data_IF_291577702179
#
_entry.id   IF_291577702179
#
_cell.length_a   1.000
_cell.length_b   1.000
_cell.length_c   1.000
_cell.angle_alpha   90.00
_cell.angle_beta   90.00
_cell.angle_gamma   90.00
#
_symmetry.space_group_name_H-M   'P 1'
#
loop_
_entity.id
_entity.type
_entity.pdbx_description
1 polymer ?
#
# COMPACT_ATOMS: atom_id res chain seq x y z
N UNK A 1 -76.23 4.62 -4.49
CA UNK A 1 -75.66 4.76 -5.75
C UNK A 1 -74.51 3.95 -5.61
N UNK A 2 -74.86 2.21 -5.68
CA UNK A 2 -74.71 1.15 -6.36
C UNK A 2 -73.17 0.95 -6.45
N UNK A 3 -72.91 -0.40 -6.47
CA UNK A 3 -73.78 -1.74 -6.09
C UNK A 3 -72.22 -2.63 -5.91
N UNK A 4 -72.37 -2.91 -4.62
CA UNK A 4 -71.87 -4.47 -4.20
C UNK A 4 -71.65 -5.77 -5.08
N UNK A 5 -70.23 -6.38 -3.87
CA UNK A 5 -70.42 -8.21 -3.82
C UNK A 5 -69.53 -8.44 -4.72
N UNK A 6 -68.71 -9.50 -4.78
CA UNK A 6 -68.22 -10.39 -3.37
C UNK A 6 -67.12 -11.75 -3.98
N UNK A 7 -66.99 -12.20 -2.86
CA UNK A 7 -66.01 -13.64 -2.22
C UNK A 7 -66.31 -14.41 -3.74
N UNK A 8 -64.91 -15.35 -3.37
CA UNK A 8 -64.13 -16.84 -2.79
C UNK A 8 -63.32 -17.28 -2.97
N UNK A 9 -62.63 -17.77 -1.72
CA UNK A 9 -61.43 -18.95 -1.39
C UNK A 9 -61.17 -20.13 -2.73
N UNK A 10 -60.46 -20.33 -2.62
CA UNK A 10 -60.02 -22.02 -3.19
C UNK A 10 -58.56 -22.22 -2.70
N UNK A 11 -57.97 -23.31 -2.64
CA UNK A 11 -57.16 -23.87 -1.86
C UNK A 11 -55.95 -23.94 -3.36
N UNK A 12 -54.47 -24.15 -2.84
CA UNK A 12 -53.89 -25.02 -3.37
C UNK A 12 -52.90 -25.72 -2.66
N UNK A 13 -52.92 -27.07 -3.19
CA UNK A 13 -52.43 -28.63 -2.86
C UNK A 13 -51.41 -28.81 -2.86
N UNK A 14 -50.58 -29.20 -1.37
CA UNK A 14 -49.25 -30.09 -1.54
C UNK A 14 -49.03 -31.35 -2.71
N UNK A 15 -48.24 -31.57 -2.85
CA UNK A 15 -47.51 -32.84 -3.49
C UNK A 15 -45.99 -32.65 -3.18
N UNK A 16 -45.71 -34.17 -2.88
CA UNK A 16 -44.25 -34.57 -2.88
C UNK A 16 -44.81 -35.24 -4.22
N UNK A 17 -42.72 -35.72 -4.67
CA UNK A 17 -41.71 -36.80 -4.89
C UNK A 17 -41.36 -36.99 -5.88
N UNK A 18 -40.24 -37.14 -5.76
CA UNK A 18 -39.11 -38.16 -6.65
C UNK A 18 -37.86 -37.51 -7.28
N UNK A 19 -36.98 -38.32 -6.68
CA UNK A 19 -35.62 -38.53 -6.85
C UNK A 19 -35.81 -39.24 -8.01
N UNK A 20 -34.79 -39.48 -9.03
CA UNK A 20 -33.54 -40.56 -9.79
C UNK A 20 -32.29 -40.36 -9.60
N UNK A 21 -31.82 -41.64 -9.23
CA UNK A 21 -30.42 -41.60 -9.08
C UNK A 21 -29.43 -42.42 -10.40
N UNK A 22 -28.49 -41.97 -10.71
CA UNK A 22 -27.68 -42.10 -11.83
C UNK A 22 -26.43 -42.78 -11.47
N UNK A 23 -25.47 -43.18 -12.07
CA UNK A 23 -24.54 -44.46 -11.60
C UNK A 23 -23.23 -43.59 -11.93
N UNK A 24 -21.92 -43.74 -11.57
CA UNK A 24 -20.64 -44.04 -12.45
C UNK A 24 -20.59 -44.77 -13.03
N UNK A 25 -19.51 -44.30 -14.29
CA UNK A 25 -18.75 -45.10 -15.32
C UNK A 25 -17.69 -44.19 -15.70
N UNK A 26 -16.27 -45.07 -15.34
CA UNK A 26 -15.28 -45.06 -16.20
C UNK A 26 -14.99 -46.61 -16.26
N UNK A 27 -13.98 -46.82 -16.97
CA UNK A 27 -12.65 -46.12 -18.46
C UNK A 27 -13.01 -46.68 -19.29
N UNK A 28 -12.38 -45.53 -20.64
CA UNK A 28 -11.55 -46.51 -22.12
C UNK A 28 -10.55 -45.98 -22.20
N UNK A 29 -9.81 -46.76 -22.37
CA UNK A 29 -8.07 -46.29 -22.74
C UNK A 29 -8.45 -46.07 -24.49
N UNK A 30 -7.66 -45.13 -25.03
CA UNK A 30 -7.58 -44.98 -26.10
C UNK A 30 -6.73 -44.53 -27.26
N UNK A 31 -5.53 -45.48 -27.15
CA UNK A 31 -4.31 -45.51 -29.01
C UNK A 31 -3.88 -43.66 -28.54
N UNK A 32 -2.60 -44.07 -28.52
CA UNK A 32 -1.53 -43.32 -28.99
C UNK A 32 -1.11 -43.04 -30.37
N UNK A 33 -2.16 -41.76 -31.09
CA UNK A 33 -2.15 -41.84 -32.32
C UNK A 33 -0.25 -40.80 -32.77
N UNK A 34 0.32 -41.95 -33.74
CA UNK A 34 1.79 -41.32 -34.37
C UNK A 34 1.25 -40.17 -34.68
N UNK A 35 1.53 -39.17 -34.90
CA UNK A 35 2.04 -37.80 -35.85
C UNK A 35 3.43 -37.30 -36.17
N UNK A 36 4.39 -37.84 -36.84
CA UNK A 36 5.16 -37.72 -37.17
C UNK A 36 5.19 -37.77 -38.81
N UNK A 37 4.90 -36.84 -38.96
CA UNK A 37 5.30 -36.17 -41.05
C UNK A 37 6.39 -35.44 -41.20
N UNK A 38 7.68 -35.70 -41.55
CA UNK A 38 8.55 -34.86 -42.03
C UNK A 38 8.57 -33.61 -42.16
N UNK A 39 7.51 -33.22 -42.43
CA UNK A 39 7.06 -31.71 -42.63
C UNK A 39 6.50 -31.18 -41.93
N UNK A 40 6.15 -32.03 -40.93
CA UNK A 40 5.77 -31.40 -39.63
C UNK A 40 6.46 -30.77 -38.62
N UNK A 41 7.87 -31.73 -38.58
CA UNK A 41 9.00 -31.73 -38.04
C UNK A 41 9.89 -30.58 -38.09
N UNK A 42 9.81 -30.39 -40.20
CA UNK A 42 10.55 -29.21 -40.32
C UNK A 42 9.41 -27.74 -40.25
N UNK A 43 7.97 -27.86 -39.87
CA UNK A 43 7.56 -26.27 -39.62
C UNK A 43 7.84 -26.63 -38.16
N UNK A 44 7.50 -27.50 -37.16
CA UNK A 44 8.13 -27.26 -35.77
C UNK A 44 9.66 -26.81 -35.66
N UNK A 45 10.83 -27.60 -36.32
CA UNK A 45 12.04 -26.68 -36.37
C UNK A 45 11.60 -25.08 -36.52
N UNK A 46 11.28 -24.97 -37.72
CA UNK A 46 11.14 -23.67 -38.22
C UNK A 46 10.73 -22.44 -36.77
N UNK A 47 9.82 -23.14 -36.74
CA UNK A 47 8.91 -22.18 -35.51
C UNK A 47 9.93 -22.27 -34.24
N UNK A 48 10.54 -23.22 -33.62
CA UNK A 48 11.44 -23.23 -32.74
C UNK A 48 12.91 -21.96 -33.06
N UNK A 49 13.37 -22.12 -34.01
CA UNK A 49 14.41 -21.14 -34.79
C UNK A 49 13.76 -20.22 -34.52
N UNK A 50 12.57 -19.72 -34.74
CA UNK A 50 12.03 -18.33 -35.40
C UNK A 50 11.58 -17.71 -33.46
N UNK A 51 11.23 -19.06 -32.86
CA UNK A 51 10.95 -18.55 -31.31
C UNK A 51 12.19 -18.46 -30.43
N UNK A 52 13.09 -19.15 -30.69
CA UNK A 52 14.63 -18.42 -30.57
C UNK A 52 15.64 -17.50 -30.75
N UNK A 53 15.40 -17.13 -32.18
CA UNK A 53 15.58 -15.80 -32.35
C UNK A 53 15.19 -14.86 -31.96
N UNK A 54 13.43 -14.36 -31.46
CA UNK A 54 12.93 -13.61 -30.94
C UNK A 54 13.02 -13.73 -29.79
N UNK A 55 13.60 -14.50 -29.12
CA UNK A 55 13.87 -14.80 -27.55
C UNK A 55 15.59 -14.23 -27.09
N UNK A 56 16.56 -14.39 -28.02
CA UNK A 56 17.78 -13.92 -28.60
C UNK A 56 17.74 -12.44 -28.79
N UNK A 57 16.66 -11.98 -29.50
CA UNK A 57 16.62 -10.41 -29.83
C UNK A 57 15.83 -10.01 -28.22
N UNK A 58 15.05 -10.69 -27.85
CA UNK A 58 14.51 -10.47 -26.25
C UNK A 58 15.63 -10.49 -25.12
N UNK A 59 16.75 -11.40 -25.01
CA UNK A 59 17.58 -11.48 -24.41
C UNK A 59 18.49 -10.55 -24.89
N UNK A 60 18.75 -10.16 -26.02
CA UNK A 60 20.19 -8.18 -26.42
C UNK A 60 18.91 -7.54 -25.93
N UNK A 61 17.68 -7.17 -25.62
CA UNK A 61 16.94 -6.10 -25.70
C UNK A 61 16.63 -6.19 -24.15
N UNK A 62 17.06 -7.08 -23.36
CA UNK A 62 16.81 -7.09 -21.76
C UNK A 62 18.03 -7.34 -21.28
N UNK A 63 18.61 -6.42 -20.40
CA UNK A 63 20.22 -6.94 -19.64
C UNK A 63 19.56 -7.73 -18.48
N UNK A 64 20.62 -9.02 -18.28
CA UNK A 64 20.22 -10.17 -17.66
C UNK A 64 20.18 -9.74 -16.07
N UNK A 65 18.91 -10.13 -15.39
CA UNK A 65 18.63 -10.17 -14.21
C UNK A 65 19.29 -11.17 -13.26
N UNK A 66 20.19 -11.18 -12.83
CA UNK A 66 21.14 -12.33 -11.66
C UNK A 66 22.07 -11.04 -10.92
N UNK A 67 22.25 -11.79 -9.57
CA UNK A 67 21.76 -11.81 -8.57
C UNK A 67 22.36 -11.33 -7.46
N UNK A 68 21.67 -10.31 -6.38
CA UNK A 68 22.39 -10.21 -4.96
C UNK A 68 23.75 -9.58 -4.94
N UNK A 69 23.27 -8.47 -3.71
CA UNK A 69 24.68 -7.60 -2.92
C UNK A 69 25.30 -6.75 -3.74
N UNK A 70 24.89 -5.58 -4.39
CA UNK A 70 24.81 -4.49 -4.50
C UNK A 70 25.01 -3.46 -3.25
N UNK A 71 26.17 -3.18 -2.97
CA UNK A 71 26.41 -1.84 -2.28
C UNK A 71 25.89 -0.53 -2.75
N UNK A 72 25.38 0.29 -1.64
CA UNK A 72 24.64 1.18 -2.10
C UNK A 72 25.27 1.68 -3.68
N UNK A 73 24.43 2.88 -3.85
CA UNK A 73 24.87 3.63 -5.16
C UNK A 73 25.87 4.49 -4.63
N UNK A 74 27.11 4.36 -3.94
CA UNK A 74 28.14 5.31 -3.32
C UNK A 74 28.50 5.85 -4.41
N UNK A 75 28.92 7.08 -4.18
CA UNK A 75 30.19 7.97 -4.44
C UNK A 75 30.98 7.67 -5.73
N UNK A 76 30.90 6.07 -6.27
CA UNK A 76 31.77 5.95 -7.63
C UNK A 76 31.26 6.77 -8.64
N UNK A 77 29.88 6.30 -9.02
CA UNK A 77 28.97 7.13 -9.91
C UNK A 77 29.08 8.48 -10.07
N UNK A 78 29.33 9.65 -9.12
CA UNK A 78 29.83 11.17 -8.67
C UNK A 78 31.32 11.10 -9.32
N UNK A 79 32.45 10.20 -8.53
CA UNK A 79 33.96 10.06 -9.05
C UNK A 79 33.52 10.07 -10.40
N UNK A 80 33.41 8.71 -11.39
CA UNK A 80 33.23 8.37 -12.45
C UNK A 80 33.13 9.65 -13.37
N UNK A 81 32.03 10.47 -13.05
CA UNK A 81 31.65 11.65 -13.76
C UNK A 81 32.57 12.65 -13.48
N UNK A 82 32.88 12.74 -12.07
CA UNK A 82 34.34 13.77 -12.21
C UNK A 82 35.58 13.67 -12.77
N UNK A 83 35.72 12.36 -12.75
CA UNK A 83 36.93 11.91 -13.69
C UNK A 83 36.94 11.89 -15.32
N UNK A 84 35.52 12.28 -15.80
CA UNK A 84 34.92 12.24 -17.18
C UNK A 84 35.59 13.84 -17.09
N UNK A 85 34.80 14.45 -16.59
CA UNK A 85 35.19 15.93 -16.89
C UNK A 85 36.50 16.36 -16.51
N UNK A 86 37.40 15.88 -15.83
CA UNK A 86 38.61 15.94 -15.21
C UNK A 86 39.83 15.24 -16.36
N UNK A 87 39.32 14.10 -16.69
CA UNK A 87 40.47 13.48 -17.14
C UNK A 87 40.67 13.78 -19.09
N UNK A 88 39.89 15.21 -19.48
CA UNK A 88 40.35 15.04 -20.60
C UNK A 88 41.49 15.99 -20.39
N UNK A 89 42.80 15.03 -21.18
CA UNK A 89 44.09 15.91 -20.56
C UNK A 89 44.62 17.29 -21.31
N UNK A 90 44.80 18.22 -20.98
CA UNK A 90 45.22 19.21 -22.00
C UNK A 90 46.50 19.28 -22.49
N UNK A 91 45.97 19.72 -24.19
CA UNK A 91 47.73 19.86 -24.63
C UNK A 91 46.52 21.39 -25.41
N UNK A 92 48.24 21.90 -25.32
CA UNK A 92 47.88 23.68 -26.31
C UNK A 92 47.04 24.05 -24.97
N UNK A 93 48.35 24.76 -24.67
CA UNK A 93 47.85 26.42 -24.01
C UNK A 93 46.90 27.48 -25.60
N UNK A 94 46.30 28.39 -24.33
CA UNK A 94 45.16 29.23 -25.53
C UNK A 94 43.96 29.27 -25.19
N UNK A 95 43.17 28.23 -24.85
CA UNK A 95 42.03 28.20 -24.70
C UNK A 95 40.90 27.79 -23.86
N UNK A 96 41.46 28.64 -22.24
CA UNK A 96 40.71 27.88 -21.29
C UNK A 96 39.59 28.79 -20.66
N UNK A 97 39.61 29.91 -21.27
CA UNK A 97 38.04 30.78 -21.42
C UNK A 97 36.79 30.28 -21.29
N UNK A 98 37.05 29.99 -22.85
CA UNK A 98 36.29 29.44 -23.52
C UNK A 98 35.57 27.58 -22.79
N UNK A 99 36.08 27.32 -22.75
CA UNK A 99 35.35 25.87 -22.52
C UNK A 99 35.09 25.78 -21.31
N UNK A 100 35.49 26.73 -20.37
CA UNK A 100 34.89 27.29 -18.87
C UNK A 100 33.48 28.22 -19.07
N UNK A 101 33.32 28.50 -20.61
CA UNK A 101 31.88 29.48 -20.40
C UNK A 101 31.01 28.43 -20.95
N UNK A 102 31.60 27.30 -21.34
CA UNK A 102 30.81 26.69 -22.78
C UNK A 102 30.39 25.52 -21.46
N UNK A 103 31.48 24.88 -20.91
CA UNK A 103 30.75 24.12 -19.15
C UNK A 103 29.73 24.53 -18.58
N UNK A 104 29.80 26.25 -18.09
CA UNK A 104 29.23 27.01 -17.67
C UNK A 104 27.58 27.20 -18.08
N UNK A 105 27.84 27.34 -19.54
CA UNK A 105 26.87 27.64 -20.23
C UNK A 105 25.76 26.27 -20.42
N UNK A 106 26.39 25.04 -20.60
CA UNK A 106 25.79 24.01 -20.58
C UNK A 106 25.39 23.53 -19.19
N UNK A 107 25.85 24.04 -18.29
CA UNK A 107 25.03 23.54 -16.88
C UNK A 107 24.00 24.11 -16.64
N UNK A 108 24.25 25.54 -17.02
CA UNK A 108 23.09 26.43 -16.96
C UNK A 108 21.68 25.72 -17.72
N UNK A 109 21.56 25.65 -19.07
CA UNK A 109 20.80 25.31 -19.85
C UNK A 109 20.19 24.11 -18.87
N UNK A 110 21.07 22.53 -18.85
CA UNK A 110 20.32 21.86 -17.81
C UNK A 110 19.66 22.22 -16.62
N UNK A 111 20.29 23.08 -16.06
CA UNK A 111 19.06 23.59 -14.93
C UNK A 111 18.21 24.21 -15.17
N UNK A 112 17.92 24.92 -16.29
CA UNK A 112 17.02 25.59 -16.85
C UNK A 112 15.94 24.30 -17.60
N UNK A 113 16.60 23.51 -17.89
CA UNK A 113 15.76 22.42 -18.63
C UNK A 113 14.84 21.67 -17.88
N UNK A 114 15.24 21.83 -16.22
CA UNK A 114 14.20 21.20 -15.41
C UNK A 114 12.87 21.52 -15.59
N UNK A 115 12.14 20.47 -16.05
CA UNK A 115 10.42 20.80 -16.18
C UNK A 115 9.83 20.14 -14.91
N UNK A 116 9.33 21.42 -14.36
CA UNK A 116 7.99 20.96 -13.37
C UNK A 116 6.45 20.54 -13.95
N UNK A 117 6.01 19.25 -13.47
CA UNK A 117 4.96 18.54 -14.05
C UNK A 117 3.74 18.63 -12.33
N UNK A 118 2.69 18.97 -12.80
CA UNK A 118 1.85 18.82 -11.90
C UNK A 118 1.93 17.24 -11.23
N UNK A 119 1.77 17.42 -9.76
CA UNK A 119 2.04 16.19 -9.33
C UNK A 119 0.10 15.84 -9.38
N UNK A 120 -1.26 16.52 -9.57
CA UNK A 120 -2.04 16.18 -9.61
C UNK A 120 -2.40 16.12 -11.46
N UNK A 121 -2.15 15.00 -12.17
CA UNK A 121 -2.86 15.26 -13.34
C UNK A 121 -4.28 15.29 -13.62
N UNK A 122 -4.60 16.19 -14.14
CA UNK A 122 -6.41 16.05 -14.22
C UNK A 122 -6.39 15.43 -15.65
N UNK A 123 -5.96 14.92 -16.39
CA UNK A 123 -5.92 13.67 -17.36
C UNK A 123 -6.94 12.73 -17.29
N UNK A 124 -6.46 12.64 -15.92
CA UNK A 124 -6.67 10.74 -14.99
C UNK A 124 -7.75 11.21 -14.00
N UNK A 125 -8.20 12.28 -14.09
CA UNK A 125 -8.99 12.71 -12.75
C UNK A 125 -10.42 11.34 -12.49
N UNK A 126 -10.70 11.11 -13.87
CA UNK A 126 -11.78 9.98 -13.77
C UNK A 126 -11.36 8.95 -13.27
N UNK A 127 -9.90 8.30 -13.35
CA UNK A 127 -9.23 6.95 -12.89
C UNK A 127 -8.43 7.39 -12.06
N UNK A 128 -8.99 8.31 -11.26
CA UNK A 128 -7.57 8.78 -10.07
C UNK A 128 -7.18 7.41 -9.26
N UNK A 129 -7.68 6.40 -8.88
CA UNK A 129 -7.38 4.93 -7.98
C UNK A 129 -7.23 3.47 -9.17
N UNK A 130 -7.26 4.09 -10.24
CA UNK A 130 -6.25 2.81 -11.40
C UNK A 130 -4.79 3.36 -11.81
N UNK A 131 -4.35 2.46 -12.41
CA UNK A 131 -2.74 2.18 -12.14
C UNK A 131 -2.27 3.89 -12.97
N UNK A 132 -1.43 4.05 -12.60
CA UNK A 132 -1.07 5.54 -12.92
C UNK A 132 -1.71 6.34 -12.51
N UNK A 133 -2.17 6.75 -11.42
CA UNK A 133 -3.26 7.62 -10.95
C UNK A 133 -3.44 8.47 -10.93
N UNK A 134 -2.69 9.74 -11.67
CA UNK A 134 -2.40 10.90 -11.73
C UNK A 134 -1.69 11.47 -10.97
N UNK A 135 -1.35 10.61 -9.94
CA UNK A 135 0.03 11.19 -8.85
C UNK A 135 1.60 10.99 -9.49
N UNK A 136 2.33 11.89 -9.72
CA UNK A 136 3.60 11.72 -10.57
C UNK A 136 2.86 10.77 -11.69
N UNK A 137 2.38 11.60 -12.82
CA UNK A 137 1.47 10.32 -13.96
C UNK A 137 2.40 9.75 -14.79
N UNK A 138 3.77 10.99 -15.29
CA UNK A 138 4.81 10.47 -15.94
C UNK A 138 5.89 9.36 -15.53
N UNK A 139 5.92 8.75 -14.65
CA UNK A 139 6.71 7.97 -13.84
C UNK A 139 6.18 6.20 -13.58
N UNK A 140 6.73 5.29 -14.14
CA UNK A 140 6.53 3.92 -13.99
C UNK A 140 6.64 3.78 -12.84
N UNK A 141 5.74 2.63 -11.45
CA UNK A 141 6.78 2.03 -10.12
C UNK A 141 7.14 0.95 -10.72
N UNK A 142 8.38 0.59 -9.91
CA UNK A 142 8.63 -0.53 -9.83
C UNK A 142 7.62 -1.33 -9.52
N UNK A 143 8.08 -2.88 -9.73
CA UNK A 143 7.23 -3.61 -9.75
C UNK A 143 8.34 -4.73 -9.71
N UNK A 144 7.75 -5.76 -8.09
CA UNK A 144 8.46 -7.00 -7.55
C UNK A 144 7.37 -7.65 -7.06
N UNK A 145 7.55 -8.56 -7.70
CA UNK A 145 6.43 -10.22 -7.31
C UNK A 145 6.06 -10.50 -5.70
N UNK A 146 4.58 -9.91 -5.69
CA UNK A 146 4.11 -10.18 -3.98
C UNK A 146 4.52 -8.62 -2.77
N UNK A 147 5.80 -7.93 -3.93
CA UNK A 147 6.23 -6.71 -2.75
C UNK A 147 5.09 -5.23 -2.97
N UNK A 148 5.29 -4.59 -1.96
CA UNK A 148 4.90 -3.33 -2.54
C UNK A 148 5.23 -2.74 -3.67
N UNK A 149 4.56 -2.07 -4.24
CA UNK A 149 5.29 -0.79 -5.98
C UNK A 149 5.43 0.44 -5.43
N UNK A 150 6.57 0.57 -5.42
CA UNK A 150 7.01 1.80 -5.13
C UNK A 150 7.89 2.69 -6.65
N UNK A 151 8.36 3.62 -5.99
CA UNK A 151 9.20 4.55 -7.14
C UNK A 151 10.59 5.42 -6.35
N UNK A 152 11.76 5.00 -6.47
CA UNK A 152 12.99 5.41 -6.23
C UNK A 152 13.65 6.33 -6.94
N UNK A 153 14.15 7.53 -6.18
CA UNK A 153 14.78 8.78 -7.07
C UNK A 153 16.54 8.66 -5.97
N UNK A 154 17.41 8.76 -6.20
CA UNK A 154 17.85 8.24 -8.22
C UNK A 154 17.63 7.01 -8.19
N UNK A 155 17.49 6.63 -9.45
CA UNK A 155 17.04 5.21 -9.92
C UNK A 155 17.47 4.82 -11.61
N UNK A 156 17.86 3.72 -11.97
CA UNK A 156 17.95 3.43 -13.60
C UNK A 156 16.59 3.82 -14.52
N UNK A 157 15.53 3.71 -13.38
CA UNK A 157 14.57 4.47 -14.03
C UNK A 157 14.37 6.05 -14.14
N UNK A 158 14.90 6.35 -12.81
CA UNK A 158 14.63 7.93 -12.94
C UNK A 158 16.42 8.11 -13.97
N UNK A 159 16.92 7.17 -14.65
CA UNK A 159 18.50 7.84 -15.23
C UNK A 159 19.41 9.25 -14.22
N UNK A 160 19.21 8.26 -12.84
CA UNK A 160 20.22 8.86 -11.94
C UNK A 160 19.91 10.04 -11.39
N UNK A 161 18.44 10.72 -11.85
CA UNK A 161 17.92 11.88 -11.72
C UNK A 161 16.92 11.73 -10.29
N UNK A 162 17.31 12.74 -9.16
CA UNK A 162 17.03 12.96 -8.15
C UNK A 162 15.11 13.70 -8.17
N UNK A 163 14.65 13.22 -7.57
CA UNK A 163 12.86 13.94 -7.62
C UNK A 163 12.98 15.69 -6.60
N UNK A 164 12.29 16.21 -7.65
CA UNK A 164 12.48 17.59 -6.68
C UNK A 164 10.90 17.83 -6.68
N UNK A 165 10.36 18.50 -5.33
CA UNK A 165 8.76 18.69 -5.28
C UNK A 165 8.64 20.27 -5.10
N UNK A 166 7.75 20.91 -5.28
CA UNK A 166 7.64 22.28 -5.19
C UNK A 166 6.19 22.48 -4.90
N UNK A 167 6.09 23.58 -4.55
CA UNK A 167 4.35 24.14 -4.24
C UNK A 167 4.41 23.28 -2.44
N UNK A 168 3.19 24.25 -1.62
CA UNK A 168 2.92 23.65 -0.57
C UNK A 168 1.19 23.96 0.07
N UNK A 169 0.45 23.88 -1.18
CA UNK A 169 -1.02 24.29 -1.52
C UNK A 169 -1.19 23.08 -0.73
N UNK A 170 -2.20 22.90 0.00
CA UNK A 170 -3.17 22.38 1.19
C UNK A 170 -4.77 21.96 0.78
N UNK A 171 -4.95 22.62 -0.43
CA UNK A 171 -6.24 22.57 -0.95
C UNK A 171 -6.64 22.43 -1.77
N UNK A 172 -5.90 22.21 -3.61
CA UNK A 172 -5.64 22.04 -5.01
C UNK A 172 -4.61 21.36 -5.11
N UNK A 173 -4.66 20.28 -5.21
CA UNK A 173 -2.82 19.28 -5.16
C UNK A 173 -2.74 19.55 -7.13
N UNK A 174 -3.18 20.41 -8.13
CA UNK A 174 -2.38 20.66 -8.61
C UNK A 174 -1.67 21.64 -9.01
N UNK A 175 -1.78 23.07 -7.44
CA UNK A 175 -0.65 23.68 -7.29
C UNK A 175 0.56 23.21 -6.92
N UNK A 176 0.63 21.72 -6.74
CA UNK A 176 2.11 21.23 -6.25
C UNK A 176 2.50 20.39 -7.47
N UNK A 177 3.48 20.22 -7.38
CA UNK A 177 4.36 19.55 -8.57
C UNK A 177 5.87 18.86 -8.59
N UNK A 178 6.38 18.45 -9.32
CA UNK A 178 7.47 17.76 -9.18
C UNK A 178 8.34 17.62 -10.51
N UNK A 179 9.57 17.51 -10.22
CA UNK A 179 10.63 17.78 -11.38
C UNK A 179 11.48 16.26 -11.39
N UNK A 180 12.56 16.07 -12.52
CA UNK A 180 13.53 15.16 -12.26
C UNK A 180 14.40 15.95 -12.40
N UNK A 181 16.02 16.28 -11.53
CA UNK A 181 16.87 16.94 -11.69
C UNK A 181 18.10 16.03 -11.77
N UNK A 182 19.36 16.65 -12.28
CA UNK A 182 20.43 15.82 -11.94
C UNK A 182 21.43 16.62 -10.94
N UNK A 183 21.71 15.51 -9.95
CA UNK A 183 22.41 16.18 -8.69
C UNK A 183 23.47 17.19 -8.92
N UNK A 184 24.13 17.12 -10.05
CA UNK A 184 25.06 18.22 -10.30
C UNK A 184 24.32 19.65 -10.89
N UNK A 185 22.75 19.64 -11.41
CA UNK A 185 22.40 20.73 -11.61
C UNK A 185 20.39 21.10 -11.49
N UNK A 186 21.39 21.12 -10.25
CA UNK A 186 19.52 21.29 -9.70
C UNK A 186 18.83 22.38 -10.11
N UNK A 187 17.28 22.75 -10.28
CA UNK A 187 16.98 24.02 -11.15
C UNK A 187 17.45 25.12 -9.85
N UNK A 188 17.12 26.37 -10.33
CA UNK A 188 17.89 27.61 -9.49
C UNK A 188 16.77 27.68 -8.58
N UNK A 189 17.19 27.87 -7.25
CA UNK A 189 16.47 28.33 -6.36
C UNK A 189 16.10 27.21 -5.75
N UNK A 190 16.88 26.25 -5.59
CA UNK A 190 16.26 24.95 -5.27
C UNK A 190 17.26 24.21 -3.57
N UNK A 191 16.72 23.78 -3.12
CA UNK A 191 17.27 23.20 -2.06
C UNK A 191 17.89 21.58 -2.13
N UNK A 192 19.04 21.24 -1.79
CA UNK A 192 18.96 19.56 -1.59
C UNK A 192 18.74 19.50 -0.06
N UNK A 193 17.54 18.16 0.04
CA UNK A 193 17.45 17.53 1.27
C UNK A 193 18.58 16.26 1.56
N UNK A 194 19.17 15.67 2.64
CA UNK A 194 20.03 14.63 2.15
C UNK A 194 19.46 14.27 3.15
N UNK A 195 19.68 12.58 3.15
CA UNK A 195 19.02 11.36 3.40
C UNK A 195 17.87 10.95 2.92
N UNK A 196 17.46 10.20 3.51
CA UNK A 196 15.95 9.22 2.29
C UNK A 196 14.40 9.90 2.88
N UNK A 197 13.91 10.11 1.99
CA UNK A 197 12.70 10.95 2.12
C UNK A 197 11.57 9.86 1.58
N UNK A 198 10.53 9.90 2.69
CA UNK A 198 9.02 9.19 1.99
C UNK A 198 8.59 9.99 1.47
N UNK A 199 7.55 9.38 0.52
CA UNK A 199 6.52 10.39 -0.14
C UNK A 199 5.74 9.70 -0.54
N UNK A 200 4.13 9.31 0.88
CA UNK A 200 3.08 9.10 0.38
C UNK A 200 2.38 9.84 -0.32
N UNK A 201 1.32 9.11 -1.12
CA UNK A 201 0.28 10.00 -1.78
C UNK A 201 -0.68 8.79 -1.36
N UNK A 202 -1.84 9.37 -0.75
CA UNK A 202 -3.16 8.37 -0.44
C UNK A 202 -4.45 9.05 -1.05
N UNK A 203 -5.15 8.39 -1.98
CA UNK A 203 -6.54 8.87 -2.19
C UNK A 203 -7.35 9.20 -1.57
N UNK A 204 -6.99 8.91 0.26
CA UNK A 204 -8.09 8.83 1.37
C UNK A 204 -6.94 9.52 2.20
N UNK A 205 -7.48 10.14 3.79
CA UNK A 205 -7.22 11.14 4.30
C UNK A 205 -6.08 10.34 5.33
N UNK A 206 -4.98 10.52 6.36
CA UNK A 206 -4.63 10.49 6.98
C UNK A 206 -4.90 10.17 8.70
N UNK A 207 -5.85 11.06 8.84
CA UNK A 207 -6.36 10.87 9.71
C UNK A 207 -7.36 9.84 10.39
N UNK A 208 -8.20 8.90 9.21
CA UNK A 208 -8.32 7.82 9.79
C UNK A 208 -7.20 7.11 9.77
N UNK A 209 -7.85 6.10 10.74
CA UNK A 209 -6.72 4.84 11.31
C UNK A 209 -6.59 3.85 9.88
N UNK A 210 -7.85 3.22 9.27
CA UNK A 210 -7.83 2.29 7.86
C UNK A 210 -7.41 3.04 6.96
N UNK A 211 -7.34 4.33 6.25
CA UNK A 211 -6.83 4.78 5.20
C UNK A 211 -5.47 5.41 5.38
N UNK A 212 -4.82 5.43 6.55
CA UNK A 212 -3.77 5.96 7.02
C UNK A 212 -2.61 4.97 7.10
N UNK A 213 -3.14 3.77 7.50
CA UNK A 213 -2.52 2.60 7.58
C UNK A 213 -2.19 2.09 6.51
N UNK A 214 -2.99 1.59 5.28
CA UNK A 214 -3.33 1.41 4.47
C UNK A 214 -2.22 2.12 3.31
N UNK A 215 -1.91 3.23 3.46
CA UNK A 215 -1.08 3.95 2.96
C UNK A 215 0.42 4.11 3.50
N UNK A 216 0.55 3.67 4.76
CA UNK A 216 1.82 3.61 5.39
C UNK A 216 2.20 2.20 5.65
N UNK A 217 2.03 0.92 5.30
CA UNK A 217 2.05 -0.48 5.23
C UNK A 217 3.21 -1.11 4.49
N UNK A 218 2.86 -0.24 2.99
CA UNK A 218 3.85 -0.37 2.15
C UNK A 218 4.97 0.44 2.29
N UNK A 219 5.34 1.27 2.91
CA UNK A 219 6.64 1.89 3.47
C UNK A 219 7.45 0.88 4.77
N UNK A 220 6.77 -0.12 5.12
CA UNK A 220 6.72 -0.60 6.33
C UNK A 220 7.66 -1.79 5.09
N UNK A 221 6.81 -2.46 4.28
CA UNK A 221 7.20 -3.74 3.68
C UNK A 221 8.38 -3.18 3.24
N UNK A 222 8.63 -1.83 2.55
CA UNK A 222 10.38 -1.67 1.99
C UNK A 222 11.18 -1.51 2.85
N UNK A 223 10.68 -1.02 4.48
CA UNK A 223 11.66 -0.96 5.06
C UNK A 223 12.02 -2.08 5.80
N UNK A 224 11.15 -3.15 5.76
CA UNK A 224 11.98 -4.60 5.94
C UNK A 224 12.41 -5.32 5.09
N UNK A 225 12.34 -4.97 3.85
CA UNK A 225 12.89 -5.72 2.76
C UNK A 225 14.47 -4.89 2.80
N UNK A 226 14.56 -3.47 3.02
CA UNK A 226 16.01 -2.98 3.44
C UNK A 226 16.70 -3.17 4.67
N UNK A 227 16.19 -4.70 5.32
CA UNK A 227 17.06 -4.74 6.62
C UNK A 227 16.64 -3.98 7.42
N UNK A 228 15.69 -3.47 7.87
CA UNK A 228 15.23 -2.36 8.75
C UNK A 228 16.72 -1.32 8.94
N UNK A 229 16.98 -1.42 8.21
CA UNK A 229 18.46 -0.41 8.35
C UNK A 229 18.51 1.23 8.06
N UNK A 230 17.41 1.39 7.08
CA UNK A 230 17.09 2.81 6.36
C UNK A 230 15.86 3.45 7.06
N UNK A 231 16.19 3.93 7.89
CA UNK A 231 14.97 4.69 8.55
C UNK A 231 14.74 6.39 7.88
N UNK A 232 13.74 6.64 7.46
CA UNK A 232 13.58 7.94 7.13
C UNK A 232 13.69 9.72 7.35
N UNK A 233 14.74 10.20 6.81
CA UNK A 233 14.71 11.17 7.49
C UNK A 233 13.78 12.47 7.54
N UNK A 234 12.50 12.51 6.98
CA UNK A 234 11.33 12.54 6.41
C UNK A 234 10.65 11.99 5.57
N UNK A 235 9.35 12.89 6.00
CA UNK A 235 8.05 12.05 5.27
C UNK A 235 7.24 13.40 4.96
N UNK A 236 6.43 12.96 3.83
CA UNK A 236 6.02 14.17 2.75
C UNK A 236 4.55 13.41 2.46
N UNK A 237 3.61 14.04 2.93
CA UNK A 237 2.12 13.26 2.56
C UNK A 237 1.40 13.93 1.75
N UNK A 238 0.96 13.58 0.76
CA UNK A 238 0.04 13.97 -0.13
C UNK A 238 -1.58 13.32 -0.09
N UNK A 239 -2.59 13.90 -0.11
CA UNK A 239 -3.88 13.49 -0.28
C UNK A 239 -4.44 13.85 -1.66
N UNK A 240 -4.82 13.57 -2.55
CA UNK A 240 -5.20 13.98 -3.82
C UNK A 240 -4.33 14.96 -4.62
N UNK A 241 -3.17 15.20 -4.17
CA UNK A 241 -1.99 16.13 -4.55
C UNK A 241 -1.77 17.37 -3.56
N UNK A 242 -2.50 17.11 -3.10
CA UNK A 242 -2.74 18.66 -1.69
C UNK A 242 -1.77 17.93 -0.68
N UNK A 243 -0.78 18.99 -0.16
CA UNK A 243 0.17 18.59 0.77
C UNK A 243 -0.66 18.37 2.27
N UNK A 244 -0.50 17.62 3.14
CA UNK A 244 -0.66 17.08 4.28
C UNK A 244 0.51 17.08 5.45
N UNK A 245 -0.03 18.21 6.16
CA UNK A 245 0.71 18.24 7.18
C UNK A 245 0.47 17.51 8.61
N UNK A 246 -0.31 16.63 8.70
CA UNK A 246 -0.47 16.43 9.43
C UNK A 246 -1.14 14.59 9.76
N UNK A 247 -1.12 13.98 10.30
CA UNK A 247 -1.02 12.59 10.49
C UNK A 247 -1.99 11.88 11.97
N UNK A 248 -2.91 10.92 12.08
CA UNK A 248 -3.83 10.87 12.95
C UNK A 248 -2.60 10.65 13.96
N UNK A 249 -2.58 10.42 15.30
CA UNK A 249 -2.10 10.31 16.61
C UNK A 249 -2.01 8.79 16.41
N UNK A 250 -2.55 8.21 16.43
CA UNK A 250 -2.37 6.47 16.58
C UNK A 250 -1.87 6.07 15.57
N UNK A 251 -2.14 6.69 14.18
CA UNK A 251 -0.87 6.13 13.38
C UNK A 251 0.14 7.03 13.11
N UNK A 252 0.27 7.60 13.77
CA UNK A 252 1.84 8.24 13.94
C UNK A 252 2.34 7.90 15.17
N UNK A 253 1.99 7.15 16.05
CA UNK A 253 2.39 6.32 16.92
C UNK A 253 2.75 5.19 16.95
N UNK A 254 2.23 4.46 16.13
CA UNK A 254 2.56 3.56 15.31
C UNK A 254 3.74 3.28 13.90
N UNK A 255 3.72 4.28 13.62
CA UNK A 255 4.87 4.70 12.91
C UNK A 255 6.39 5.21 13.65
N UNK A 256 6.10 5.35 14.58
CA UNK A 256 7.18 6.14 15.37
C UNK A 256 7.75 4.56 16.55
N UNK A 257 7.20 4.21 16.69
CA UNK A 257 7.11 2.81 17.74
C UNK A 257 8.18 1.68 16.76
N UNK A 258 7.25 1.82 14.54
CA UNK A 258 8.01 1.25 14.14
C UNK A 258 9.41 1.16 13.40
N UNK A 259 9.68 2.58 13.24
CA UNK A 259 11.21 3.31 13.06
C UNK A 259 11.88 3.41 13.79
N UNK A 260 11.47 3.41 15.10
CA UNK A 260 12.31 4.02 16.34
C UNK A 260 12.33 5.26 16.72
N UNK A 261 12.22 6.22 15.82
CA UNK A 261 12.28 7.69 15.87
C UNK A 261 10.79 8.58 15.68
N UNK A 262 10.89 10.26 16.00
CA UNK A 262 9.64 10.71 16.13
C UNK A 262 9.43 10.55 14.72
N UNK A 263 8.39 10.81 14.40
CA UNK A 263 7.87 11.44 12.32
C UNK A 263 8.65 12.82 12.24
N UNK A 264 9.27 12.88 11.29
CA UNK A 264 8.98 14.34 10.70
C UNK A 264 8.57 14.50 9.06
N UNK A 265 7.10 15.41 9.34
CA UNK A 265 6.57 15.45 8.23
C UNK A 265 6.84 17.07 7.53
N UNK A 266 7.64 17.00 6.73
CA UNK A 266 7.84 18.37 5.66
C UNK A 266 6.72 19.00 5.36
N UNK A 267 6.64 20.22 5.62
CA UNK A 267 5.58 21.47 5.52
C UNK A 267 5.68 22.21 4.31
N UNK A 268 7.14 22.58 3.59
CA UNK A 268 7.64 23.66 2.94
C UNK A 268 6.99 24.89 2.79
N UNK A 269 7.70 25.40 3.92
CA UNK A 269 7.72 26.58 4.71
C UNK A 269 7.49 28.06 3.40
N UNK A 270 8.48 28.08 2.53
CA UNK A 270 8.87 29.35 1.57
C UNK A 270 8.52 28.58 0.18
N UNK A 271 7.53 27.27 -0.28
CA UNK A 271 7.25 26.89 -1.43
C UNK A 271 8.46 27.00 -2.93
N UNK A 272 9.68 26.58 -2.23
CA UNK A 272 11.04 26.62 -3.41
C UNK A 272 11.41 25.23 -3.13
N UNK A 273 11.46 25.31 -4.61
CA UNK A 273 11.78 23.56 -4.88
C UNK A 273 13.01 23.03 -3.97
N UNK A 274 12.54 21.54 -3.50
CA UNK A 274 13.17 20.94 -2.46
C UNK A 274 13.19 19.33 -3.49
N UNK A 275 14.94 19.44 -3.41
CA UNK A 275 15.27 18.46 -4.61
C UNK A 275 15.70 17.12 -3.36
N UNK A 276 15.56 15.97 -3.24
CA UNK A 276 16.02 14.96 -2.56
C UNK A 276 16.91 14.12 -2.80
N UNK A 277 18.05 13.71 -1.80
CA UNK A 277 19.19 12.67 -2.01
C UNK A 277 18.93 11.51 -2.52
N UNK A 278 18.24 10.85 -2.02
CA UNK A 278 17.00 10.20 -2.15
C UNK A 278 15.45 10.08 -1.60
N UNK A 279 14.76 9.21 -2.46
CA UNK A 279 13.26 9.86 -2.49
C UNK A 279 12.51 8.08 -2.41
N UNK A 280 11.80 7.60 -1.88
CA UNK A 280 11.17 6.39 -1.95
C UNK A 280 9.11 7.23 -2.05
N UNK A 281 9.10 6.87 -3.38
CA UNK A 281 7.41 7.32 -3.74
C UNK A 281 6.64 5.99 -3.41
N UNK A 282 5.42 5.98 -2.29
CA UNK A 282 4.17 4.82 -3.18
C UNK A 282 3.02 5.87 -2.83
N UNK A 283 2.36 5.75 -4.00
CA UNK A 283 1.11 6.08 -4.70
C UNK A 283 0.04 4.98 -4.44
N UNK A 284 0.56 3.58 -4.11
CA UNK A 284 -0.19 2.76 -4.27
C UNK A 284 -0.24 2.38 -2.75
N UNK A 285 -2.03 1.51 -2.35
CA UNK A 285 -1.86 1.41 -0.93
C UNK A 285 -1.71 -0.35 -0.72
N UNK A 286 -1.59 -1.14 -0.36
CA UNK A 286 -1.42 -2.23 0.39
C UNK A 286 -1.82 -3.49 -0.60
N UNK A 287 -3.08 -2.91 -1.56
CA UNK A 287 -3.09 -3.96 -2.40
C UNK A 287 -2.53 -4.79 -3.69
N UNK A 288 -1.35 -3.63 -4.24
CA UNK A 288 -0.59 -4.58 -4.95
C UNK A 288 0.50 -5.68 -4.02
N UNK A 289 0.45 -5.72 -2.96
CA UNK A 289 1.05 -6.80 -2.32
C UNK A 289 0.23 -8.29 -1.87
N UNK A 290 1.20 -9.21 -1.88
CA UNK A 290 0.76 -10.34 -1.88
C UNK A 290 -0.03 -10.72 -0.40
N UNK A 291 -0.84 -11.44 -0.48
CA UNK A 291 -1.29 -11.95 1.24
C UNK A 291 -0.14 -12.27 1.90
N UNK A 292 0.91 -13.39 1.94
CA UNK A 292 2.00 -13.30 2.65
C UNK A 292 2.57 -12.40 3.08
N UNK A 293 3.25 -11.12 2.49
CA UNK A 293 3.76 -9.97 2.69
C UNK A 293 2.96 -9.01 3.49
N UNK A 294 1.83 -8.99 3.19
CA UNK A 294 0.63 -8.30 4.24
C UNK A 294 0.69 -8.73 5.41
N UNK A 295 0.79 -9.84 5.44
CA UNK A 295 0.74 -10.85 7.08
C UNK A 295 1.99 -10.87 7.79
N UNK A 296 3.07 -10.75 7.10
CA UNK A 296 4.71 -10.07 7.09
C UNK A 296 4.54 -9.26 7.99
N UNK A 297 4.15 -8.14 7.70
CA UNK A 297 4.31 -6.11 7.68
C UNK A 297 3.35 -6.22 8.91
N UNK A 298 2.14 -6.85 8.91
CA UNK A 298 1.51 -6.57 9.63
C UNK A 298 1.54 -7.11 11.47
N UNK A 299 2.46 -8.40 11.03
CA UNK A 299 3.19 -9.11 12.44
C UNK A 299 4.18 -8.20 13.08
N UNK A 300 5.13 -7.86 11.73
CA UNK A 300 6.16 -6.56 12.37
C UNK A 300 5.81 -5.23 13.01
N UNK A 301 4.82 -4.75 12.48
CA UNK A 301 4.04 -3.65 12.96
C UNK A 301 3.26 -3.83 14.48
N UNK A 302 2.55 -4.93 14.74
CA UNK A 302 2.41 -5.47 16.31
C UNK A 302 3.34 -5.79 16.70
N UNK A 303 4.85 -6.27 16.70
CA UNK A 303 5.71 -6.30 17.24
C UNK A 303 6.44 -5.52 17.61
N UNK A 304 6.48 -4.24 16.84
CA UNK A 304 7.21 -3.02 17.00
C UNK A 304 5.99 -2.29 18.24
N UNK A 305 4.96 -2.72 17.98
CA UNK A 305 4.04 -1.78 18.91
C UNK A 305 4.09 -2.20 20.43
N UNK A 306 4.25 -3.51 20.64
CA UNK A 306 4.19 -4.25 21.65
C UNK A 306 5.56 -4.15 22.35
N UNK A 307 6.74 -4.17 21.64
CA UNK A 307 7.89 -3.64 22.31
C UNK A 307 8.17 -2.20 22.68
N UNK A 308 7.68 -1.16 22.04
CA UNK A 308 7.46 0.16 22.06
C UNK A 308 6.40 0.61 23.42
N UNK A 309 4.90 -0.10 24.03
CA UNK A 309 4.46 0.00 24.52
C UNK A 309 4.95 -0.83 26.01
N UNK A 310 6.06 -1.63 25.41
CA UNK A 310 6.22 -2.39 26.93
C UNK A 310 5.41 -3.17 27.41
N UNK A 311 4.81 -3.97 26.24
CA UNK A 311 3.83 -5.13 26.80
C UNK A 311 4.34 -6.79 26.59
N UNK A 312 4.51 -6.94 27.31
CA UNK A 312 4.96 -8.80 27.80
C UNK A 312 5.05 -9.55 27.06
N UNK A 313 5.27 -10.55 26.26
CA UNK A 313 5.33 -11.05 25.32
C UNK A 313 4.94 -12.56 26.48
N UNK A 314 5.13 -12.39 27.39
CA UNK A 314 4.93 -13.49 28.79
C UNK A 314 3.77 -13.45 29.84
N UNK A 315 2.77 -14.29 29.58
CA UNK A 315 1.54 -13.93 30.47
C UNK A 315 0.31 -14.44 29.51
N UNK A 316 0.11 -15.16 28.69
CA UNK A 316 -0.73 -16.57 28.31
C UNK A 316 -0.69 -17.44 29.31
N UNK A 317 0.21 -17.48 30.39
CA UNK A 317 -0.37 -18.49 31.44
C UNK A 317 -1.26 -17.55 32.46
N UNK A 318 -2.99 -18.36 32.21
CA UNK A 318 -3.80 -18.12 33.00
C UNK A 318 -3.76 -17.62 33.60
N UNK A 319 -4.38 -15.93 33.69
CA UNK A 319 -4.69 -15.42 35.14
C UNK A 319 -5.59 -16.15 35.63
N UNK A 320 -5.62 -16.62 36.74
CA UNK A 320 -6.68 -17.67 37.44
C UNK A 320 -6.91 -17.07 38.76
N UNK A 321 -7.90 -17.09 38.61
CA UNK A 321 -8.82 -16.41 40.06
C UNK A 321 -8.31 -17.19 41.10
N UNK A 322 -8.63 -17.17 42.54
CA UNK A 322 -8.78 -17.21 43.92
C UNK A 322 -8.65 -18.91 43.84
N UNK A 323 -9.53 -19.33 42.84
CA UNK A 323 -10.54 -20.92 42.59
C UNK A 323 -9.48 -21.81 41.81
N UNK A 324 -8.02 -21.02 41.33
CA UNK A 324 -7.46 -21.68 40.68
C UNK A 324 -7.91 -21.97 39.00
N UNK A 325 -9.36 -20.91 38.74
CA UNK A 325 -9.47 -21.36 37.15
C UNK A 325 -9.36 -20.14 36.84
N UNK A 326 -9.41 -20.67 35.00
CA UNK A 326 -9.16 -19.19 33.91
C UNK A 326 -9.96 -18.03 34.36
N UNK A 327 -9.17 -17.07 34.10
CA UNK A 327 -10.25 -16.32 33.89
C UNK A 327 -10.49 -15.83 32.47
N UNK A 328 -11.69 -15.42 32.27
CA UNK A 328 -12.02 -15.13 30.49
C UNK A 328 -12.02 -13.57 30.77
N UNK A 329 -11.26 -12.63 30.20
CA UNK A 329 -11.54 -11.40 30.17
C UNK A 329 -12.21 -11.08 28.46
N UNK A 330 -13.58 -10.03 28.86
CA UNK A 330 -14.16 -9.49 28.02
C UNK A 330 -14.17 -7.85 27.79
N UNK A 331 -13.42 -7.17 27.19
CA UNK A 331 -13.79 -5.86 26.89
C UNK A 331 -14.40 -5.12 25.58
N UNK A 332 -15.31 -4.18 25.88
CA UNK A 332 -16.20 -3.59 24.89
C UNK A 332 -15.35 -2.34 24.72
N UNK A 333 -14.80 -2.27 23.91
CA UNK A 333 -14.55 -0.87 22.85
C UNK A 333 -15.91 -0.36 22.69
N UNK A 334 -15.80 0.89 23.27
CA UNK A 334 -17.20 1.76 23.42
C UNK A 334 -16.55 3.47 22.25
N UNK A 335 -17.15 3.82 21.23
CA UNK A 335 -16.94 5.45 20.86
C UNK A 335 -17.81 6.24 21.87
N UNK A 336 -17.04 7.28 21.73
CA UNK A 336 -17.64 8.31 22.70
C UNK A 336 -18.56 9.02 23.06
N UNK A 337 -19.39 8.82 24.23
CA UNK A 337 -20.93 9.37 23.92
C UNK A 337 -21.82 10.44 23.41
N UNK A 338 -21.98 10.18 22.76
CA UNK A 338 -22.54 11.58 21.57
C UNK A 338 -21.93 11.55 20.80
N UNK A 339 -21.10 10.64 20.06
CA UNK A 339 -20.97 10.30 18.50
C UNK A 339 -21.59 10.20 17.86
N UNK A 340 -21.85 10.04 16.23
CA UNK A 340 -23.18 10.04 15.16
C UNK A 340 -23.13 8.61 14.98
N UNK A 341 -21.78 7.68 15.39
CA UNK A 341 -22.30 6.15 15.28
C UNK A 341 -21.63 5.64 16.81
N UNK A 342 -22.01 6.30 18.02
CA UNK A 342 -22.42 5.36 19.54
C UNK A 342 -23.41 5.07 19.46
N UNK A 343 -23.77 3.86 20.60
CA UNK A 343 -24.81 3.22 20.36
C UNK A 343 -26.21 4.41 21.23
N UNK A 344 -27.07 4.71 21.03
CA UNK A 344 -28.32 5.24 21.54
C UNK A 344 -28.53 5.37 23.08
N UNK A 345 -28.39 4.17 23.38
CA UNK A 345 -28.60 3.71 24.98
C UNK A 345 -27.44 2.53 25.52
N UNK A 346 -26.01 3.09 25.64
CA UNK A 346 -24.96 2.29 25.73
C UNK A 346 -25.17 1.47 27.09
N UNK A 347 -25.55 2.02 27.75
CA UNK A 347 -26.15 1.42 29.66
C UNK A 347 -27.03 0.22 29.04
N UNK A 348 -27.85 0.11 28.12
CA UNK A 348 -28.54 -1.32 28.00
C UNK A 348 -27.74 -2.00 27.32
N UNK A 349 -26.62 -1.30 26.06
CA UNK A 349 -25.82 -3.02 25.84
C UNK A 349 -24.95 -2.65 26.65
N UNK A 350 -24.17 -2.08 27.50
CA UNK A 350 -23.22 -3.07 28.30
C UNK A 350 -24.29 -3.62 29.08
N UNK A 351 -25.32 -3.60 29.76
CA UNK A 351 -26.11 -4.64 30.49
C UNK A 351 -26.25 -5.70 29.85
N UNK A 352 -26.73 -5.91 28.89
CA UNK A 352 -26.48 -7.23 28.28
C UNK A 352 -24.91 -7.80 28.11
N UNK A 353 -23.81 -7.69 27.61
CA UNK A 353 -23.15 -8.65 27.65
C UNK A 353 -22.66 -8.43 29.24
N UNK A 354 -23.06 -7.66 30.00
CA UNK A 354 -22.25 -7.75 31.74
C UNK A 354 -23.10 -9.13 32.01
N UNK A 355 -24.76 -8.93 31.70
CA UNK A 355 -25.33 -9.99 31.96
C UNK A 355 -24.72 -11.49 31.49
N UNK A 356 -24.39 -11.85 30.31
CA UNK A 356 -24.14 -12.58 29.50
C UNK A 356 -22.52 -13.12 30.04
N UNK A 357 -21.66 -12.44 30.29
CA UNK A 357 -20.75 -12.53 31.03
C UNK A 357 -21.15 -13.02 32.41
N UNK A 358 -21.73 -12.50 33.40
CA UNK A 358 -21.91 -13.48 34.56
C UNK A 358 -22.05 -14.64 34.36
N UNK A 359 -22.49 -15.49 33.11
CA UNK A 359 -23.01 -16.76 33.16
C UNK A 359 -22.32 -17.47 32.96
N UNK A 360 -20.88 -17.23 32.78
CA UNK A 360 -19.79 -17.78 32.46
C UNK A 360 -18.90 -17.80 33.83
N UNK A 361 -18.68 -18.59 34.12
CA UNK A 361 -17.72 -19.13 35.35
C UNK A 361 -16.17 -18.31 34.94
N UNK A 362 -15.50 -17.71 36.17
CA UNK A 362 -14.40 -16.45 35.45
C UNK A 362 -14.52 -15.85 34.74
N UNK A 363 -15.29 -15.55 33.88
CA UNK A 363 -15.51 -14.25 33.13
C UNK A 363 -15.26 -12.74 33.74
N UNK A 364 -14.56 -11.61 33.62
CA UNK A 364 -14.71 -10.62 33.34
C UNK A 364 -14.70 -9.68 32.17
N UNK A 365 -16.30 -8.65 32.46
CA UNK A 365 -16.82 -7.60 31.67
C UNK A 365 -15.48 -6.41 31.76
N UNK A 366 -15.15 -5.92 31.10
CA UNK A 366 -14.63 -4.39 31.27
C UNK A 366 -14.97 -3.54 29.39
N UNK A 367 -15.45 -2.17 30.52
CA UNK A 367 -16.11 -1.18 29.45
C UNK A 367 -14.66 -0.51 28.48
N UNK A 368 -14.21 -0.04 28.08
CA UNK A 368 -13.15 1.10 27.47
C UNK A 368 -13.88 1.55 26.35
N UNK A 369 -13.45 3.44 26.55
CA UNK A 369 -13.78 3.97 25.20
C UNK A 369 -12.48 4.37 24.77
N UNK A 370 -12.98 4.17 23.02
CA UNK A 370 -11.63 4.05 22.10
C UNK A 370 -10.70 5.60 22.26
N UNK A 371 -11.11 6.24 22.61
CA UNK A 371 -11.17 7.60 22.48
C UNK A 371 -10.45 8.58 23.27
N UNK A 372 -10.79 7.77 24.98
CA UNK A 372 -9.85 7.97 26.05
C UNK A 372 -8.69 7.36 25.85
N UNK A 373 -8.44 5.98 25.51
CA UNK A 373 -7.16 5.29 25.48
C UNK A 373 -6.14 5.78 24.32
N UNK A 374 -4.66 6.42 25.17
CA UNK A 374 -4.10 6.04 24.61
C UNK A 374 -3.02 4.63 23.75
N UNK A 375 -2.37 5.42 22.85
CA UNK A 375 -1.96 4.17 21.53
C UNK A 375 -1.75 3.09 22.52
N UNK A 376 -0.68 3.41 23.68
CA UNK A 376 -0.29 2.15 24.18
C UNK A 376 -1.12 1.27 25.64
N UNK A 377 -1.95 2.06 25.91
CA UNK A 377 -3.11 1.69 26.82
C UNK A 377 -4.46 0.54 26.01
N UNK A 378 -4.57 1.21 24.61
CA UNK A 378 -5.48 0.44 23.56
C UNK A 378 -4.58 -1.19 23.76
N UNK A 379 -3.17 -1.12 22.82
CA UNK A 379 -2.68 -2.28 22.85
C UNK A 379 -2.66 -3.24 24.06
N UNK A 380 -2.58 -2.58 25.45
CA UNK A 380 -2.52 -3.49 26.75
C UNK A 380 -3.57 -3.88 26.56
N UNK A 381 -5.00 -3.50 26.74
CA UNK A 381 -6.64 -4.19 26.84
C UNK A 381 -6.59 -5.01 25.56
N UNK A 382 -6.27 -4.54 24.68
CA UNK A 382 -6.61 -5.87 23.19
C UNK A 382 -5.55 -7.30 23.55
N UNK A 383 -4.63 -6.86 24.41
CA UNK A 383 -3.77 -8.46 25.18
C UNK A 383 -5.12 -9.68 25.76
N UNK A 384 -6.53 -9.04 26.12
CA UNK A 384 -7.41 -10.07 26.45
C UNK A 384 -7.85 -10.71 25.54
N UNK A 385 -7.65 -10.49 24.27
CA UNK A 385 -8.49 -10.64 22.63
C UNK A 385 -8.35 -11.90 22.22
N UNK A 386 -6.64 -12.30 22.30
CA UNK A 386 -5.83 -13.16 20.78
C UNK A 386 -5.33 -13.95 21.56
N UNK A 387 -6.23 -15.32 21.54
CA UNK A 387 -5.54 -16.65 22.10
C UNK A 387 -4.29 -17.32 20.96
N UNK A 388 -3.65 -17.88 22.47
CA UNK A 388 -3.27 -18.73 21.72
C UNK A 388 -2.15 -19.35 20.68
N UNK A 389 -2.18 -19.10 19.16
CA UNK A 389 -2.02 -20.47 18.54
C UNK A 389 -0.38 -20.12 18.20
N UNK A 390 0.38 -21.69 18.90
CA UNK A 390 1.48 -22.02 18.59
C UNK A 390 1.06 -23.33 17.67
N UNK A 391 0.92 -23.07 16.40
CA UNK A 391 0.65 -23.36 15.13
C UNK A 391 0.42 -22.73 14.25
N UNK A 392 1.34 -22.67 12.97
CA UNK A 392 0.84 -21.91 11.15
C UNK A 392 -1.03 -22.17 10.62
N UNK A 393 -1.92 -21.57 11.52
CA UNK A 393 -2.83 -21.62 11.14
C UNK A 393 -3.53 -20.21 11.13
N UNK A 394 -4.75 -19.66 10.34
CA UNK A 394 -4.70 -18.70 10.22
C UNK A 394 -5.80 -18.13 11.23
N UNK A 395 -4.93 -17.41 12.51
CA UNK A 395 -6.14 -17.31 14.02
C UNK A 395 -7.06 -16.09 12.81
N UNK A 396 -8.32 -16.21 13.35
CA UNK A 396 -9.11 -14.64 13.36
C UNK A 396 -8.96 -13.76 13.94
N UNK A 397 -8.51 -12.55 13.35
CA UNK A 397 -9.43 -11.43 13.43
C UNK A 397 -9.41 -10.52 12.07
N UNK A 398 -10.28 -10.17 11.17
CA UNK A 398 -10.52 -10.00 9.65
C UNK A 398 -9.79 -11.33 8.57
N UNK A 399 -10.49 -11.96 8.00
CA UNK A 399 -11.16 -10.84 6.81
C UNK A 399 -13.33 -10.78 6.97
N UNK A 400 -13.36 -9.32 6.83
CA UNK A 400 -14.66 -9.12 6.20
C UNK A 400 -14.26 -9.42 4.58
N UNK A 401 -14.40 -10.74 4.03
CA UNK A 401 -14.80 -10.79 2.86
C UNK A 401 -15.81 -10.08 2.41
N UNK A 402 -15.32 -9.33 1.33
CA UNK A 402 -16.35 -8.72 -0.01
C UNK A 402 -16.51 -10.27 -0.77
N UNK A 403 -17.53 -10.79 -0.58
CA UNK A 403 -18.06 -11.65 -1.62
C UNK A 403 -19.17 -13.03 -0.93
N UNK A 404 -20.14 -12.36 -0.15
CA UNK A 404 -21.36 -13.29 -0.48
C UNK A 404 -23.29 -12.78 -0.52
N UNK A 405 -23.06 -12.35 -1.93
CA UNK A 405 -24.30 -12.57 -2.46
C UNK A 405 -24.45 -12.65 -4.00
N UNK A 406 -24.12 -14.36 -4.00
CA UNK A 406 -24.47 -14.70 -5.28
C UNK A 406 -25.03 -16.29 -4.95
N UNK A 407 -26.66 -16.26 -5.05
CA UNK A 407 -27.13 -17.60 -5.56
C UNK A 407 -28.03 -17.32 -6.14
N UNK A 408 -28.63 -17.44 -7.34
CA UNK A 408 -29.89 -17.96 -8.02
C UNK A 408 -31.21 -16.72 -8.47
N UNK A 409 -30.03 -16.18 -9.66
CA UNK A 409 -31.05 -15.42 -10.66
C UNK A 409 -29.68 -14.94 -11.80
N UNK A 410 -30.13 -15.81 -13.23
CA UNK A 410 -29.69 -14.83 -14.40
C UNK A 410 -30.27 -13.76 -14.47
N UNK A 411 -29.75 -12.35 -14.54
CA UNK A 411 -29.93 -11.23 -15.40
C UNK A 411 -28.77 -10.51 -15.61
N UNK A 412 -28.49 -9.93 -17.05
CA UNK A 412 -27.20 -9.17 -16.77
C UNK A 412 -27.75 -7.77 -16.87
N UNK A 413 -27.12 -6.80 -15.56
CA UNK A 413 -27.33 -5.76 -15.47
C UNK A 413 -25.99 -4.60 -15.46
N UNK A 414 -25.81 -3.70 -16.05
CA UNK A 414 -24.71 -2.92 -16.58
C UNK A 414 -23.79 -2.33 -15.79
N UNK A 415 -22.68 -2.34 -15.45
CA UNK A 415 -21.66 -1.30 -14.84
C UNK A 415 -21.76 -0.03 -14.54
N UNK A 416 -22.93 0.56 -15.32
CA UNK A 416 -23.82 1.74 -14.81
C UNK A 416 -23.92 2.10 -13.86
N UNK A 417 -24.91 1.27 -13.49
CA UNK A 417 -25.79 1.16 -12.04
C UNK A 417 -25.17 1.17 -11.04
N UNK A 418 -23.76 0.90 -10.70
CA UNK A 418 -22.89 0.54 -8.97
C UNK A 418 -22.56 2.00 -8.61
N UNK A 419 -22.65 2.90 -9.97
CA UNK A 419 -21.32 3.96 -9.74
C UNK A 419 -22.72 5.31 -8.95
N UNK A 420 -24.03 5.21 -9.00
CA UNK A 420 -25.12 6.04 -8.46
C UNK A 420 -24.97 5.86 -6.71
N UNK A 421 -24.84 4.86 -6.38
CA UNK A 421 -25.37 4.37 -4.96
C UNK A 421 -24.04 4.75 -3.97
N UNK A 422 -22.42 5.46 -4.83
CA UNK A 422 -21.95 6.11 -3.85
C UNK A 422 -22.12 7.16 -3.89
N UNK A 423 -22.63 8.31 -4.62
CA UNK A 423 -22.49 9.83 -4.67
C UNK A 423 -24.01 9.94 -3.81
N UNK A 424 -24.44 9.38 -3.09
CA UNK A 424 -25.30 9.90 -2.36
C UNK A 424 -24.97 9.85 -0.51
N UNK A 425 -24.08 10.30 0.00
CA UNK A 425 -23.28 10.85 1.29
C UNK A 425 -22.69 11.93 1.33
N UNK A 426 -22.94 13.46 0.93
CA UNK A 426 -22.58 14.32 1.79
C UNK A 426 -23.02 14.15 2.82
#
# INVERSE_FOLDING_TARGET
MTRSVGLSQTERTINNQNKPYHPKQHPKTGSFFSLYSPKFSIYLLITCALLFILFQIQSLQTPPSSPSSSPLPSWAFLNQWQKVIINTTPSTSTFNNDENNLTKSMAKKLRESVTFLPLKDLRYSSTAQQGHTWFMSSMYDTHEEGEAQYQRFPSSASKGRLLCLKGNDTHDGAWNSYALAWPEFLPDNSTLRKGITFVSYNHYNYDNIWHGLSAMVPFVAWHNKNQCSLIPARWILYHWGELRIKMGPWLKSLMQATFGEPLHIETFENSVANCFEDAVVMRHNEGGMSRQKRIEVYDLLRCKARIYCNVSLEGRLSEVNRRGMPVIGMTMFMRVNNGPRSFKNESAVIGIFEKECTKVEGCRFIVAYSNNLTFCEQLRDLRQIIPGDSSPGPSALLPVDHGMLTRGSKESLDDSTLSSLLSAQH
#
